data_IF_334570969180
#
_entry.id   IF_334570969180
#
_cell.length_a   1.000
_cell.length_b   1.000
_cell.length_c   1.000
_cell.angle_alpha   90.00
_cell.angle_beta   90.00
_cell.angle_gamma   90.00
#
_symmetry.space_group_name_H-M   'P 1'
#
loop_
_entity.id
_entity.type
_entity.pdbx_description
1 polymer ?
#
# COMPACT_ATOMS: atom_id res chain seq x y z
N UNK A 1 -20.56 -10.39 -27.67
CA UNK A 1 -19.21 -10.51 -26.57
C UNK A 1 -18.76 -9.76 -25.76
N UNK A 2 -19.48 -8.02 -26.49
CA UNK A 2 -18.81 -7.14 -25.49
C UNK A 2 -19.48 -7.20 -24.10
N UNK A 3 -20.12 -7.48 -23.54
CA UNK A 3 -20.35 -7.68 -22.23
C UNK A 3 -19.28 -8.26 -21.18
N UNK A 4 -18.38 -9.28 -21.70
CA UNK A 4 -17.62 -9.98 -21.27
C UNK A 4 -16.07 -9.33 -21.44
N UNK A 5 -16.00 -8.55 -22.36
CA UNK A 5 -14.98 -7.69 -22.38
C UNK A 5 -14.89 -6.42 -21.19
N UNK A 6 -16.36 -5.66 -21.32
CA UNK A 6 -16.61 -4.90 -20.45
C UNK A 6 -16.55 -5.13 -19.18
N UNK A 7 -17.10 -6.79 -18.66
CA UNK A 7 -16.48 -6.97 -17.17
C UNK A 7 -15.07 -7.16 -16.58
N UNK A 8 -14.58 -7.81 -18.04
CA UNK A 8 -13.23 -8.05 -17.51
C UNK A 8 -12.34 -7.04 -17.30
N UNK A 9 -12.94 -5.97 -18.06
CA UNK A 9 -11.73 -4.62 -18.01
C UNK A 9 -12.19 -3.80 -16.74
N UNK A 10 -13.11 -3.74 -16.32
CA UNK A 10 -14.00 -3.14 -15.07
C UNK A 10 -12.88 -3.99 -13.59
N UNK A 11 -13.23 -5.58 -13.82
CA UNK A 11 -12.80 -6.02 -12.54
C UNK A 11 -10.95 -6.11 -12.80
N UNK A 12 -10.62 -5.90 -14.17
CA UNK A 12 -9.03 -5.64 -13.70
C UNK A 12 -8.87 -4.06 -13.81
N UNK A 13 -9.41 -3.44 -13.89
CA UNK A 13 -9.30 -1.97 -13.28
C UNK A 13 -9.34 -2.33 -11.51
N UNK A 14 -10.77 -2.44 -11.09
CA UNK A 14 -10.63 -2.62 -9.90
C UNK A 14 -10.19 -3.36 -9.08
N UNK A 15 -9.62 -4.70 -9.30
CA UNK A 15 -8.18 -5.92 -8.86
C UNK A 15 -7.01 -4.62 -8.75
N UNK A 16 -6.79 -3.68 -9.82
CA UNK A 16 -5.61 -3.13 -9.53
C UNK A 16 -5.63 -2.25 -8.35
N UNK A 17 -6.57 -0.69 -8.59
CA UNK A 17 -7.07 -0.17 -8.02
C UNK A 17 -7.61 -0.94 -6.15
N UNK A 18 -7.61 -1.90 -6.04
CA UNK A 18 -8.24 -2.24 -4.78
C UNK A 18 -7.42 -3.15 -3.89
N UNK A 19 -6.85 -3.88 -5.16
CA UNK A 19 -5.83 -5.07 -4.72
C UNK A 19 -4.18 -4.64 -4.26
N UNK A 20 -3.86 -3.31 -5.53
CA UNK A 20 -2.81 -3.36 -5.92
C UNK A 20 -1.77 -2.66 -4.47
N UNK A 21 -2.45 -2.31 -3.62
CA UNK A 21 -1.94 -1.44 -2.41
C UNK A 21 -1.93 -2.98 -1.43
N UNK A 22 -2.86 -3.82 -1.21
CA UNK A 22 -2.62 -4.68 -0.70
C UNK A 22 -1.37 -6.26 -1.14
N UNK A 23 -1.35 -5.69 -1.89
CA UNK A 23 -0.11 -6.40 -3.04
C UNK A 23 1.35 -5.85 -2.73
N UNK A 24 1.59 -4.29 -2.67
CA UNK A 24 2.66 -3.48 -2.51
C UNK A 24 2.90 -4.67 -0.91
N UNK A 25 2.25 -4.84 -0.23
CA UNK A 25 2.18 -4.66 1.32
C UNK A 25 2.72 -6.08 1.62
N UNK A 26 2.08 -6.86 1.19
CA UNK A 26 2.30 -8.70 0.83
C UNK A 26 3.80 -8.54 0.06
N UNK A 27 4.40 -7.85 -0.79
CA UNK A 27 5.74 -7.89 -1.18
C UNK A 27 6.20 -7.47 -0.11
N UNK A 28 6.16 -6.50 0.62
CA UNK A 28 6.81 -5.64 1.70
C UNK A 28 7.08 -6.60 2.63
N UNK A 29 6.10 -7.58 3.24
CA UNK A 29 6.16 -9.05 3.47
C UNK A 29 6.93 -9.92 3.04
N UNK A 30 7.00 -10.03 2.11
CA UNK A 30 8.09 -11.04 1.95
C UNK A 30 9.62 -10.78 1.64
N UNK A 31 9.82 -9.60 1.79
CA UNK A 31 11.03 -8.76 1.55
C UNK A 31 11.93 -8.81 2.89
N UNK A 32 10.86 -8.18 3.84
CA UNK A 32 11.44 -8.49 5.53
C UNK A 32 11.64 -9.62 5.84
N UNK A 33 10.72 -11.15 5.29
CA UNK A 33 10.62 -12.07 6.02
C UNK A 33 12.32 -12.92 5.35
N UNK A 34 12.49 -12.51 3.94
CA UNK A 34 13.47 -12.94 3.91
C UNK A 34 15.03 -12.05 4.07
N UNK A 35 14.94 -10.82 4.17
CA UNK A 35 15.92 -10.13 4.92
C UNK A 35 16.15 -10.10 6.47
N UNK A 36 15.06 -10.91 7.31
CA UNK A 36 15.60 -11.19 8.75
C UNK A 36 16.41 -12.90 8.86
N UNK A 37 16.02 -13.24 7.89
CA UNK A 37 17.43 -14.36 7.88
C UNK A 37 16.75 -15.49 8.82
N UNK A 38 17.59 -16.54 9.73
CA UNK A 38 16.96 -17.51 10.11
C UNK A 38 17.27 -19.19 10.07
N UNK A 39 16.79 -20.05 10.10
CA UNK A 39 16.49 -21.43 10.37
C UNK A 39 15.42 -21.51 9.43
N UNK A 40 15.83 -21.83 8.20
CA UNK A 40 14.47 -22.30 7.54
C UNK A 40 14.36 -24.05 7.37
N UNK A 41 12.71 -24.10 7.10
CA UNK A 41 12.29 -25.34 7.03
C UNK A 41 12.85 -26.46 7.03
N UNK A 42 14.02 -26.12 6.19
CA UNK A 42 14.91 -27.62 5.48
C UNK A 42 16.22 -28.09 6.55
N UNK A 43 16.34 -27.04 7.55
CA UNK A 43 17.45 -27.26 8.35
C UNK A 43 18.65 -26.23 7.76
N UNK A 44 18.66 -25.56 6.60
CA UNK A 44 19.63 -24.36 6.19
C UNK A 44 19.22 -23.30 7.33
N UNK A 45 20.57 -22.64 7.40
CA UNK A 45 20.45 -21.38 7.91
C UNK A 45 20.48 -20.15 6.29
N UNK A 46 19.53 -19.34 6.72
CA UNK A 46 19.89 -18.38 5.85
C UNK A 46 20.19 -16.92 6.44
N UNK A 47 21.70 -16.28 6.09
CA UNK A 47 22.22 -15.07 6.69
C UNK A 47 21.62 -14.06 6.33
N UNK A 48 20.72 -12.78 7.56
CA UNK A 48 20.50 -11.82 7.66
C UNK A 48 20.67 -11.04 6.80
N UNK A 49 19.58 -10.39 5.54
CA UNK A 49 20.06 -8.92 4.66
C UNK A 49 19.61 -8.04 4.62
N UNK A 50 20.08 -7.34 5.43
CA UNK A 50 20.15 -5.83 6.43
C UNK A 50 19.40 -5.07 5.13
N UNK A 51 20.04 -5.06 3.61
CA UNK A 51 19.44 -4.20 2.50
C UNK A 51 17.84 -5.01 2.17
N UNK A 52 17.55 -5.76 2.35
CA UNK A 52 16.08 -6.86 1.80
C UNK A 52 15.57 -6.49 2.90
N UNK A 53 15.54 -6.08 4.22
CA UNK A 53 15.02 -5.77 5.27
C UNK A 53 14.46 -4.45 5.27
N UNK A 54 15.78 -3.52 4.53
CA UNK A 54 15.41 -2.01 4.40
C UNK A 54 14.65 -1.64 3.50
N UNK A 55 14.10 -2.84 2.55
CA UNK A 55 13.30 -2.50 1.11
C UNK A 55 11.96 -2.87 1.92
N UNK A 56 11.65 -3.79 2.49
CA UNK A 56 10.73 -4.27 3.52
C UNK A 56 10.13 -3.17 4.19
N UNK A 57 10.36 -2.32 4.80
CA UNK A 57 10.56 -0.94 5.60
C UNK A 57 9.98 -0.04 4.81
N UNK A 58 10.52 -0.09 3.58
CA UNK A 58 10.55 1.08 2.52
C UNK A 58 9.31 0.61 2.32
N UNK A 59 9.01 -0.36 1.42
CA UNK A 59 7.62 -0.63 0.79
C UNK A 59 6.98 -0.15 2.16
N UNK A 60 6.70 -0.84 3.24
CA UNK A 60 5.76 -0.59 4.33
C UNK A 60 5.27 0.99 4.40
N UNK A 61 6.14 1.49 4.61
CA UNK A 61 5.92 2.85 4.30
C UNK A 61 5.65 3.61 3.80
N UNK A 62 5.75 3.39 2.10
CA UNK A 62 5.30 3.90 1.58
C UNK A 62 3.80 3.49 1.22
N UNK A 63 3.13 2.19 1.64
CA UNK A 63 1.71 2.16 1.61
C UNK A 63 1.41 2.77 2.92
N UNK A 64 1.83 2.83 3.69
CA UNK A 64 1.26 3.71 4.97
C UNK A 64 0.75 5.20 4.71
N UNK A 65 2.10 5.91 3.96
CA UNK A 65 1.73 7.11 3.27
C UNK A 65 0.99 7.16 2.61
N UNK A 66 0.32 6.09 1.86
CA UNK A 66 -0.61 6.01 0.42
C UNK A 66 -2.16 6.07 1.28
N UNK A 67 -2.25 5.32 2.50
CA UNK A 67 -3.10 5.29 3.19
C UNK A 67 -3.50 6.62 3.83
N UNK A 68 -2.38 7.30 4.86
CA UNK A 68 -2.77 8.13 5.51
C UNK A 68 -3.31 9.58 4.62
N UNK A 69 -2.70 9.60 3.27
CA UNK A 69 -3.10 10.76 2.23
C UNK A 69 -4.79 10.25 1.52
N UNK A 70 -4.72 8.99 1.43
CA UNK A 70 -6.10 8.53 1.00
C UNK A 70 -6.86 9.00 2.10
N UNK A 71 -6.83 8.76 2.83
CA UNK A 71 -7.56 8.93 4.61
C UNK A 71 -7.77 10.66 4.94
N UNK A 72 -6.71 11.23 4.90
CA UNK A 72 -7.00 12.48 4.87
C UNK A 72 -7.43 13.47 3.74
N UNK A 73 -7.54 13.01 2.68
CA UNK A 73 -8.29 13.27 1.31
C UNK A 73 -9.67 13.19 1.44
N UNK A 74 -10.13 11.72 1.99
CA UNK A 74 -11.41 11.68 2.03
C UNK A 74 -12.03 12.47 2.92
N UNK A 75 -11.04 12.60 4.37
CA UNK A 75 -11.58 13.10 5.71
C UNK A 75 -11.82 14.69 5.19
N UNK A 76 -11.08 15.30 4.05
CA UNK A 76 -10.67 16.73 3.95
C UNK A 76 -12.17 17.61 4.70
N UNK A 77 -12.61 17.55 4.31
CA UNK A 77 -14.11 18.35 4.50
C UNK A 77 -14.38 18.42 5.99
N UNK A 78 -14.76 17.44 7.04
CA UNK A 78 -14.92 17.12 8.16
C UNK A 78 -13.74 17.70 9.07
N UNK A 79 -12.24 17.35 8.52
CA UNK A 79 -11.05 18.19 8.74
C UNK A 79 -11.32 19.43 9.14
N UNK A 80 -11.79 20.33 8.39
CA UNK A 80 -11.66 21.71 7.81
C UNK A 80 -13.15 22.22 8.54
N UNK A 81 -13.84 21.55 8.87
CA UNK A 81 -15.33 21.80 9.44
C UNK A 81 -14.90 21.73 10.88
N UNK A 82 -14.59 20.87 11.38
CA UNK A 82 -14.61 20.69 12.89
C UNK A 82 -13.11 20.91 13.62
N UNK A 83 -11.75 21.17 12.60
CA UNK A 83 -10.67 21.16 13.34
C UNK A 83 -10.06 22.59 12.79
N UNK A 84 -10.57 22.93 11.70
CA UNK A 84 -10.41 24.37 10.56
C UNK A 84 -8.84 23.99 9.98
N UNK A 85 -8.66 22.79 9.88
CA UNK A 85 -7.39 22.22 8.95
C UNK A 85 -7.51 21.97 7.66
N UNK A 86 -6.71 22.76 7.08
CA UNK A 86 -6.86 22.86 5.42
C UNK A 86 -5.54 22.26 4.88
N UNK A 87 -5.34 20.84 4.77
CA UNK A 87 -3.96 20.38 4.35
C UNK A 87 -3.87 19.97 3.03
N UNK A 88 -5.13 20.33 2.17
CA UNK A 88 -4.82 20.39 0.47
C UNK A 88 -4.85 21.85 0.28
N UNK A 89 -4.80 21.74 -1.23
CA UNK A 89 -4.97 22.82 -1.66
C UNK A 89 -6.48 23.81 -2.08
N UNK A 90 -6.74 25.10 -2.09
CA UNK A 90 -7.91 25.40 -1.60
C UNK A 90 -8.86 24.76 -2.31
N UNK A 91 -9.08 24.24 -4.05
CA UNK A 91 -9.75 23.93 -5.01
C UNK A 91 -10.45 22.95 -4.29
N UNK A 92 -9.73 21.96 -3.33
CA UNK A 92 -9.38 20.48 -2.71
C UNK A 92 -11.21 20.64 -2.10
N UNK A 93 -11.56 22.02 -1.55
CA UNK A 93 -12.45 22.24 -0.42
C UNK A 93 -13.70 22.75 -1.46
N UNK A 94 -14.93 22.19 -1.64
CA UNK A 94 -16.00 22.70 -1.72
C UNK A 94 -17.17 22.77 -1.34
#
# INVERSE_FOLDING_TARGET
MDILESILKVFAIGLVLGAGLPALFAVGMVCEARGEGGLNADGTTSAPNPALRALGYVLFAIVAAVIVIGLLWICRQTLNYYFDIKLFPSWAYK
#
